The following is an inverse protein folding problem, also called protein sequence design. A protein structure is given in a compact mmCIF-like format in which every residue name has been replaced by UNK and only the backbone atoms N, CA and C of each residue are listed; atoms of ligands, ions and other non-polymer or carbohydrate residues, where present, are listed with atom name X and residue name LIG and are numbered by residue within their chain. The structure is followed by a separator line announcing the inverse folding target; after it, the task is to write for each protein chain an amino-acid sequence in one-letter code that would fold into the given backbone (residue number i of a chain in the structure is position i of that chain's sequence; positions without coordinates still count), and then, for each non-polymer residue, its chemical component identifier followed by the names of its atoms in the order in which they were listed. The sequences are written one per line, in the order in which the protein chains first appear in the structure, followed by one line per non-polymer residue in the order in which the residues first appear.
data_IF_329640047168
#
_entry.id   IF_329640047168
#
_cell.length_a   1.000
_cell.length_b   1.000
_cell.length_c   1.000
_cell.angle_alpha   90.00
_cell.angle_beta   90.00
_cell.angle_gamma   90.00
#
_symmetry.space_group_name_H-M   'P 1'
#
loop_
_entity.id
_entity.type
_entity.pdbx_description
1 polymer ?
#
# COMPACT_ATOMS: atom_id res chain seq x y z
N UNK A 1 20.17 -24.83 -8.70
CA UNK A 1 19.78 -23.35 -8.66
C UNK A 1 18.90 -23.25 -7.84
N UNK A 2 18.81 -22.55 -6.37
CA UNK A 2 17.84 -22.55 -5.39
C UNK A 2 16.82 -21.97 -6.17
N UNK A 3 15.66 -21.39 -5.50
CA UNK A 3 14.52 -20.45 -6.27
C UNK A 3 14.95 -19.12 -5.26
N UNK A 4 15.45 -19.09 -3.92
CA UNK A 4 15.90 -18.10 -3.83
C UNK A 4 17.07 -17.59 -4.81
N UNK A 5 18.07 -18.09 -5.18
CA UNK A 5 19.25 -17.78 -5.77
C UNK A 5 19.00 -17.28 -7.49
N UNK A 6 17.80 -17.90 -8.07
CA UNK A 6 17.30 -17.30 -9.64
C UNK A 6 16.66 -16.41 -9.15
N UNK A 7 15.59 -15.86 -7.97
CA UNK A 7 14.92 -14.72 -7.93
C UNK A 7 16.08 -13.38 -7.99
N UNK A 8 17.03 -13.72 -6.72
CA UNK A 8 18.05 -12.78 -6.83
C UNK A 8 18.53 -12.54 -7.53
N UNK A 9 19.01 -13.16 -8.74
CA UNK A 9 19.69 -12.99 -10.41
C UNK A 9 18.64 -12.25 -11.12
N UNK A 10 17.53 -12.49 -11.02
CA UNK A 10 16.23 -11.89 -11.66
C UNK A 10 16.28 -9.94 -11.58
N UNK A 11 15.91 -10.25 -10.01
CA UNK A 11 16.44 -9.17 -9.46
C UNK A 11 17.15 -7.92 -10.13
N UNK A 12 18.10 -8.42 -9.76
CA UNK A 12 19.63 -7.70 -10.01
C UNK A 12 19.39 -7.45 -11.68
N UNK A 13 18.77 -8.22 -12.88
CA UNK A 13 18.68 -8.13 -13.71
C UNK A 13 17.76 -6.99 -14.35
N UNK A 14 16.49 -7.09 -13.34
CA UNK A 14 15.48 -6.31 -13.89
C UNK A 14 14.82 -6.20 -15.11
N UNK A 15 15.05 -7.21 -15.92
CA UNK A 15 14.72 -7.44 -17.44
C UNK A 15 12.84 -7.75 -17.16
N UNK A 16 12.61 -7.90 -16.50
CA UNK A 16 11.07 -8.35 -16.01
C UNK A 16 10.30 -7.23 -15.10
N UNK A 17 10.92 -7.06 -14.60
CA UNK A 17 9.92 -5.89 -13.48
C UNK A 17 9.47 -4.92 -14.17
N UNK A 18 8.27 -4.23 -13.89
CA UNK A 18 8.14 -2.80 -14.64
C UNK A 18 8.76 -1.85 -14.32
N UNK A 19 9.35 -1.03 -15.16
CA UNK A 19 9.72 0.36 -14.20
C UNK A 19 9.11 1.74 -13.62
N UNK A 20 9.09 1.73 -12.53
CA UNK A 20 8.29 2.47 -11.75
C UNK A 20 7.64 3.68 -12.96
N UNK A 21 6.17 4.35 -13.22
CA UNK A 21 5.82 5.24 -13.96
C UNK A 21 6.59 6.63 -13.71
N UNK A 22 7.15 6.91 -14.63
CA UNK A 22 7.63 8.42 -14.82
C UNK A 22 6.93 9.55 -13.84
N UNK A 23 5.80 9.32 -13.58
CA UNK A 23 5.30 10.10 -12.79
C UNK A 23 5.43 10.24 -11.05
N UNK A 24 5.13 8.86 -11.22
CA UNK A 24 5.55 8.72 -9.90
C UNK A 24 6.39 8.93 -8.68
N UNK A 25 7.98 8.75 -9.34
CA UNK A 25 8.74 9.39 -8.53
C UNK A 25 8.83 10.61 -8.32
N UNK A 26 8.18 11.66 -9.15
CA UNK A 26 7.96 13.27 -8.66
C UNK A 26 7.04 13.71 -7.75
N UNK A 27 5.98 12.87 -7.92
CA UNK A 27 4.70 12.37 -6.92
C UNK A 27 5.17 12.10 -5.46
N UNK A 28 6.21 11.28 -5.06
CA UNK A 28 6.81 10.80 -4.10
C UNK A 28 7.66 12.03 -3.61
N UNK A 29 8.75 12.67 -4.28
CA UNK A 29 9.33 13.63 -3.99
C UNK A 29 8.47 14.98 -3.46
N UNK A 30 7.31 15.25 -4.32
CA UNK A 30 6.50 16.20 -3.74
C UNK A 30 5.78 15.95 -2.69
N UNK A 31 5.51 14.59 -2.01
CA UNK A 31 5.11 14.26 -0.58
C UNK A 31 6.05 14.72 0.28
N UNK A 32 7.31 14.59 0.18
CA UNK A 32 8.50 14.81 1.16
C UNK A 32 8.61 16.50 1.20
N UNK A 33 7.84 17.42 0.55
CA UNK A 33 8.14 18.44 0.86
C UNK A 33 7.01 19.61 1.41
N UNK A 34 7.32 20.05 2.12
CA UNK A 34 6.15 21.22 2.69
C UNK A 34 5.41 21.54 2.21
N UNK A 35 3.70 21.69 2.61
CA UNK A 35 2.52 22.25 1.45
C UNK A 35 3.08 23.77 1.13
N UNK A 36 3.72 24.10 2.21
CA UNK A 36 3.88 25.67 1.25
C UNK A 36 4.69 25.85 0.59
N UNK A 37 5.49 25.16 0.09
CA UNK A 37 6.57 25.23 -0.98
C UNK A 37 6.05 24.18 -2.45
N UNK A 38 4.74 24.08 -1.89
CA UNK A 38 4.42 22.84 -3.11
C UNK A 38 3.74 23.78 -4.60
N UNK A 39 4.39 23.91 -5.83
CA UNK A 39 3.29 24.38 -7.04
C UNK A 39 2.47 23.83 -7.49
N UNK A 40 1.31 23.61 -6.97
CA UNK A 40 0.09 23.29 -7.37
C UNK A 40 0.42 22.89 -9.52
N UNK A 41 0.29 24.29 -10.13
CA UNK A 41 0.70 23.67 -11.33
C UNK A 41 1.73 22.46 -12.10
N UNK A 42 2.55 22.62 -11.12
CA UNK A 42 3.67 21.12 -11.31
C UNK A 42 2.97 20.16 -11.42
N UNK A 43 2.13 20.06 -9.82
CA UNK A 43 1.10 18.56 -9.74
C UNK A 43 0.31 18.08 -10.88
N UNK A 44 -0.47 19.61 -11.09
CA UNK A 44 -1.39 19.91 -12.41
C UNK A 44 -0.27 18.82 -13.86
N UNK A 45 0.67 19.64 -13.92
CA UNK A 45 1.41 19.12 -15.42
C UNK A 45 1.83 17.54 -15.07
N UNK A 46 2.30 17.28 -13.98
CA UNK A 46 2.21 15.70 -14.00
C UNK A 46 1.38 14.54 -13.90
N UNK A 47 0.22 14.95 -13.74
CA UNK A 47 -1.19 14.21 -13.47
C UNK A 47 -1.24 14.27 -15.20
N UNK A 48 -1.22 15.42 -15.97
CA UNK A 48 -1.78 15.47 -17.18
C UNK A 48 -0.82 15.15 -18.43
N UNK A 49 0.33 15.28 -18.23
CA UNK A 49 1.03 14.04 -18.95
C UNK A 49 0.92 12.91 -19.35
N UNK A 50 0.18 12.16 -18.35
CA UNK A 50 -0.05 11.10 -18.70
C UNK A 50 -1.76 10.50 -18.88
N UNK A 51 -1.81 10.75 -19.62
CA UNK A 51 -3.24 10.56 -20.33
C UNK A 51 -4.38 9.59 -19.75
N UNK A 52 -3.43 8.21 -18.80
CA UNK A 52 -4.61 6.79 -18.85
C UNK A 52 -4.15 7.40 -17.32
N UNK A 53 -3.03 7.84 -16.72
CA UNK A 53 -3.17 8.26 -15.22
C UNK A 53 -3.96 9.53 -14.91
N UNK A 54 -4.10 10.35 -15.89
CA UNK A 54 -5.05 12.10 -15.81
C UNK A 54 -6.64 10.94 -15.98
N UNK A 55 -7.17 10.05 -16.37
CA UNK A 55 -8.23 9.71 -16.59
C UNK A 55 -8.49 9.05 -15.14
N UNK A 56 -7.67 8.05 -14.90
CA UNK A 56 -8.29 6.95 -13.55
C UNK A 56 -8.06 7.72 -12.19
N UNK A 57 -7.36 9.22 -12.31
CA UNK A 57 -7.37 10.40 -11.01
C UNK A 57 -8.50 10.85 -11.49
N UNK A 58 -9.08 10.83 -12.34
CA UNK A 58 -10.42 11.42 -12.23
C UNK A 58 -11.93 10.64 -11.77
N UNK A 59 -11.49 9.59 -12.15
CA UNK A 59 -12.55 7.96 -11.71
C UNK A 59 -12.54 7.91 -10.19
N UNK A 60 -11.18 7.97 -10.09
CA UNK A 60 -11.03 7.91 -9.02
C UNK A 60 -11.61 8.96 -7.66
N UNK A 61 -11.16 10.39 -7.78
CA UNK A 61 -11.54 11.87 -7.71
C UNK A 61 -13.15 11.80 -7.76
N UNK A 62 -13.78 11.18 -8.59
CA UNK A 62 -15.71 10.99 -8.47
C UNK A 62 -15.93 9.75 -7.38
N UNK A 63 -15.03 9.20 -6.82
CA UNK A 63 -15.76 8.48 -6.38
C UNK A 63 -16.22 8.85 -4.36
N UNK A 64 -17.60 8.24 -4.48
CA UNK A 64 -17.34 8.17 -3.10
C UNK A 64 -16.56 8.14 -2.09
N UNK A 65 -15.56 7.30 -2.14
CA UNK A 65 -14.81 6.97 -1.01
C UNK A 65 -14.00 8.88 -1.12
N UNK A 66 -13.97 9.42 -1.64
CA UNK A 66 -13.45 10.88 -1.48
C UNK A 66 -14.12 12.02 -1.44
N UNK A 67 -15.87 11.87 -0.79
CA UNK A 67 -16.87 12.74 -0.39
C UNK A 67 -17.24 13.50 -1.25
N UNK A 68 -17.92 13.45 -2.26
CA UNK A 68 -18.39 14.51 -3.39
C UNK A 68 -19.88 14.63 -3.51
N UNK A 69 -20.24 15.90 -3.00
CA UNK A 69 -21.70 15.93 -4.13
C UNK A 69 -21.54 16.65 -5.70
N UNK A 70 -20.42 17.43 -6.14
CA UNK A 70 -19.89 17.62 -7.39
C UNK A 70 -19.16 16.68 -8.28
N UNK A 71 -19.45 16.51 -9.60
CA UNK A 71 -18.40 15.53 -10.43
C UNK A 71 -17.48 16.97 -10.79
N UNK A 72 -15.91 16.01 -10.59
CA UNK A 72 -14.77 17.29 -11.43
C UNK A 72 -14.76 16.39 -12.72
N UNK A 73 -14.19 17.63 -13.91
CA UNK A 73 -14.31 17.64 -15.30
C UNK A 73 -12.63 17.32 -15.37
N UNK A 74 -12.03 17.78 -14.60
CA UNK A 74 -10.45 18.29 -15.10
C UNK A 74 -9.74 17.81 -13.57
N UNK A 75 -8.14 17.86 -14.09
CA UNK A 75 -7.47 17.52 -13.02
C UNK A 75 -7.15 18.81 -12.17
N UNK A 76 -7.26 19.87 -12.76
CA UNK A 76 -7.39 21.33 -12.03
C UNK A 76 -8.53 21.89 -11.04
N UNK A 77 -9.77 21.40 -11.74
CA UNK A 77 -10.85 21.77 -10.63
C UNK A 77 -10.76 20.41 -9.85
N UNK A 78 -10.38 19.23 -9.28
CA UNK A 78 -9.77 17.61 -8.80
C UNK A 78 -8.67 18.83 -7.82
N UNK A 79 -8.07 19.13 -8.50
CA UNK A 79 -6.85 20.14 -6.94
C UNK A 79 -7.37 20.87 -6.56
N UNK A 80 -8.23 21.97 -7.25
CA UNK A 80 -8.87 22.93 -6.48
C UNK A 80 -10.11 22.45 -5.71
N UNK A 81 -10.65 21.91 -5.61
CA UNK A 81 -11.98 21.18 -4.89
C UNK A 81 -11.23 19.86 -3.84
N UNK A 82 -10.81 19.16 -4.09
CA UNK A 82 -10.13 18.31 -3.08
C UNK A 82 -8.94 18.44 -2.27
N UNK A 83 -8.04 19.43 -2.65
CA UNK A 83 -7.10 19.86 -2.10
C UNK A 83 -5.66 19.09 -2.82
N UNK A 84 -4.59 19.94 -2.78
CA UNK A 84 -3.08 18.72 -3.58
C UNK A 84 -2.86 17.86 -2.91
N UNK A 85 -3.39 17.82 -1.16
CA UNK A 85 -2.98 16.28 -0.89
C UNK A 85 -3.60 15.52 -1.22
N UNK A 86 -4.78 15.56 -1.03
CA UNK A 86 -6.01 14.44 -1.80
C UNK A 86 -5.42 13.73 -3.17
N UNK A 87 -5.20 15.41 -3.88
CA UNK A 87 -5.04 14.34 -5.46
C UNK A 87 -3.48 13.61 -5.45
N UNK A 88 -2.90 14.05 -4.86
CA UNK A 88 -1.80 13.23 -4.49
C UNK A 88 -1.62 12.20 -4.24
N UNK A 89 -2.50 11.83 -3.49
CA UNK A 89 -2.75 10.30 -2.79
C UNK A 89 -3.40 9.67 -4.36
N UNK A 90 -4.27 10.28 -4.41
CA UNK A 90 -4.96 9.31 -5.44
C UNK A 90 -3.76 9.40 -6.83
N UNK A 91 -2.98 10.33 -7.55
CA UNK A 91 -2.40 9.81 -8.06
C UNK A 91 -1.11 8.87 -7.81
N UNK A 92 -1.00 8.81 -6.59
CA UNK A 92 0.20 7.78 -6.47
C UNK A 92 -0.83 6.45 -6.56
N UNK A 93 -2.11 6.37 -6.10
CA UNK A 93 -2.72 4.73 -6.00
C UNK A 93 -2.54 4.44 -7.41
N UNK A 94 -3.24 5.63 -8.23
CA UNK A 94 -3.71 5.13 -9.66
C UNK A 94 -1.80 4.88 -10.28
N UNK A 95 -0.99 5.32 -10.17
CA UNK A 95 0.36 5.19 -10.91
C UNK A 95 0.63 3.61 -9.98
N UNK A 96 -0.03 3.03 -9.14
CA UNK A 96 0.40 1.97 -8.76
C UNK A 96 -0.42 0.86 -9.25
N UNK A 97 -1.23 0.78 -10.84
CA UNK A 97 -1.98 -0.12 -11.26
C UNK A 97 -1.28 0.13 -12.37
N UNK A 98 -0.55 0.92 -12.56
CA UNK A 98 0.28 0.64 -13.81
C UNK A 98 1.36 -0.46 -13.34
N UNK A 99 1.86 -0.58 -12.70
CA UNK A 99 2.69 -2.02 -12.32
C UNK A 99 2.14 -3.23 -11.83
N UNK A 100 1.06 -3.17 -11.91
CA UNK A 100 0.14 -4.65 -11.46
C UNK A 100 0.62 -5.25 -12.61
N UNK A 101 0.77 -6.92 -12.75
CA UNK A 101 0.84 -7.61 -13.66
C UNK A 101 -0.97 -7.39 -14.43
N UNK A 102 -0.58 -8.11 -15.87
CA UNK A 102 -2.27 -8.26 -16.07
C UNK A 102 -2.62 -9.49 -16.02
N UNK A 103 -3.57 -9.75 -16.12
CA UNK A 103 -4.52 -11.06 -15.67
C UNK A 103 -3.80 -12.34 -16.10
N UNK A 104 -3.61 -13.54 -15.10
CA UNK A 104 -3.09 -14.37 -15.27
C UNK A 104 -1.87 -14.77 -14.44
N UNK A 105 -1.05 -13.43 -13.41
CA UNK A 105 0.09 -14.36 -12.75
C UNK A 105 -0.55 -14.62 -11.12
N UNK A 106 -1.46 -15.69 -11.41
CA UNK A 106 -2.12 -15.98 -9.53
C UNK A 106 -2.12 -15.56 -8.90
N UNK A 107 -2.67 -14.48 -8.99
CA UNK A 107 -3.29 -13.65 -8.50
C UNK A 107 -3.77 -12.84 -8.86
N UNK A 108 -5.61 -12.22 -8.62
CA UNK A 108 -6.18 -11.39 -9.71
C UNK A 108 -5.60 -9.82 -8.72
N UNK A 109 -5.02 -8.66 -9.43
CA UNK A 109 -4.21 -7.71 -9.76
C UNK A 109 -5.07 -6.77 -8.66
N UNK A 110 -6.91 -7.26 -8.60
CA UNK A 110 -7.72 -6.28 -8.47
C UNK A 110 -7.46 -6.43 -6.57
N UNK A 111 -7.01 -7.45 -6.13
CA UNK A 111 -7.30 -8.13 -4.32
C UNK A 111 -5.86 -6.71 -4.28
N UNK A 112 -4.79 -7.29 -5.06
CA UNK A 112 -3.77 -6.25 -4.57
C UNK A 112 -3.92 -5.14 -4.36
N UNK A 113 -4.09 -4.57 -5.48
CA UNK A 113 -4.36 -3.17 -5.39
C UNK A 113 -5.71 -2.82 -4.40
N UNK A 114 -6.97 -3.35 -4.25
CA UNK A 114 -7.72 -3.33 -2.84
C UNK A 114 -6.75 -3.58 -1.62
N UNK A 115 -6.26 -4.40 -1.26
CA UNK A 115 -5.12 -4.49 0.01
C UNK A 115 -4.58 -3.30 0.19
N UNK A 116 -3.56 -2.87 -0.83
CA UNK A 116 -2.79 -1.64 -1.16
C UNK A 116 -3.42 -0.43 -0.72
N UNK A 117 -4.23 -0.12 -1.39
CA UNK A 117 -5.49 1.14 -1.28
C UNK A 117 -6.03 0.92 0.41
N UNK A 118 -6.57 0.48 0.76
CA UNK A 118 -6.96 0.28 1.68
C UNK A 118 -5.92 0.35 2.73
N UNK A 119 -5.12 -0.32 2.95
CA UNK A 119 -3.84 -0.32 4.00
C UNK A 119 -3.75 1.01 4.26
N UNK A 120 -3.50 1.78 2.68
CA UNK A 120 -3.01 3.76 2.72
C UNK A 120 -4.13 4.56 3.04
N UNK A 121 -5.19 4.12 3.14
CA UNK A 121 -6.46 4.91 3.65
C UNK A 121 -6.67 4.47 5.34
N UNK A 122 -6.40 3.36 6.04
CA UNK A 122 -6.36 2.71 7.41
C UNK A 122 -5.13 3.96 7.79
N UNK A 123 -3.69 3.47 7.63
CA UNK A 123 -2.73 4.42 7.60
C UNK A 123 -2.74 5.81 8.35
N UNK A 124 -3.42 6.34 7.05
CA UNK A 124 -3.80 7.65 7.13
C UNK A 124 -4.70 8.02 8.34
N UNK A 125 -5.63 7.45 8.91
CA UNK A 125 -6.88 7.75 9.11
C UNK A 125 -6.43 7.39 11.10
N UNK A 126 -5.64 6.26 10.69
CA UNK A 126 -4.78 5.64 12.05
C UNK A 126 -3.65 6.61 12.64
N UNK A 127 -2.96 7.40 11.54
CA UNK A 127 -1.93 8.22 11.90
C UNK A 127 -2.74 9.80 12.46
N UNK A 128 -3.91 9.91 12.24
CA UNK A 128 -4.62 10.90 12.63
C UNK A 128 -5.15 10.55 13.64
N UNK A 129 -5.42 9.70 13.80
CA UNK A 129 -6.42 9.35 15.24
C UNK A 129 -5.43 9.41 16.43
N UNK A 130 -4.10 8.77 16.23
CA UNK A 130 -2.96 8.62 17.16
C UNK A 130 -2.34 10.23 17.03
N UNK A 131 -2.43 10.95 16.64
CA UNK A 131 -1.75 12.48 15.97
C UNK A 131 -0.01 12.00 16.07
N UNK A 132 -0.04 11.38 14.82
CA UNK A 132 1.19 11.40 13.69
C UNK A 132 1.46 12.28 13.25
N UNK A 133 2.76 12.85 13.24
CA UNK A 133 3.46 13.83 12.94
C UNK A 133 2.93 14.06 11.29
N UNK A 134 3.18 13.19 10.58
CA UNK A 134 2.75 12.64 8.95
C UNK A 134 1.95 11.83 8.20
N UNK A 135 0.34 12.37 8.57
CA UNK A 135 -0.19 11.65 7.89
C UNK A 135 -0.43 11.06 6.37
N UNK A 136 0.44 11.88 5.22
CA UNK A 136 0.40 11.96 4.45
C UNK A 136 1.69 10.47 4.13
N UNK A 137 3.11 11.01 4.83
CA UNK A 137 3.97 9.94 4.94
C UNK A 137 2.89 8.37 5.10
N UNK A 138 2.27 8.04 5.92
CA UNK A 138 1.43 6.74 6.77
C UNK A 138 0.70 6.17 5.60
N UNK A 139 0.23 7.30 4.94
CA UNK A 139 -0.73 6.43 3.37
C UNK A 139 0.09 6.23 2.28
N UNK A 140 1.41 6.88 2.36
CA UNK A 140 2.09 6.08 0.89
C UNK A 140 2.86 4.95 2.15
N UNK A 141 3.31 4.90 2.98
CA UNK A 141 3.94 3.37 3.84
C UNK A 141 2.49 2.61 3.55
N UNK A 142 1.20 2.82 3.79
CA UNK A 142 0.29 1.55 3.65
C UNK A 142 0.47 1.30 2.16
N UNK A 143 0.42 2.26 1.00
CA UNK A 143 0.20 2.26 -0.48
C UNK A 143 1.26 0.98 -0.51
N UNK A 144 2.64 1.33 -0.42
CA UNK A 144 3.70 0.58 -0.81
C UNK A 144 4.28 -1.00 0.08
N UNK A 145 3.91 -1.31 0.99
CA UNK A 145 4.52 -2.36 2.12
C UNK A 145 4.54 -3.16 1.28
N UNK A 146 3.29 -3.81 0.33
CA UNK A 146 3.41 -4.96 0.05
C UNK A 146 4.02 -4.81 -1.95
N UNK A 147 4.69 -3.66 -2.18
CA UNK A 147 5.62 -3.76 -3.64
C UNK A 147 6.16 -5.02 -3.97
N UNK A 148 6.74 -5.68 -2.94
CA UNK A 148 7.39 -7.02 -3.16
C UNK A 148 6.43 -8.16 -3.68
N UNK A 149 5.10 -8.02 -2.93
CA UNK A 149 4.11 -8.78 -3.97
C UNK A 149 3.99 -8.53 -5.17
N UNK A 150 4.16 -7.53 -5.58
CA UNK A 150 4.06 -7.02 -7.20
C UNK A 150 5.60 -7.80 -7.97
N UNK A 151 6.76 -7.35 -6.83
CA UNK A 151 7.30 -8.16 -7.82
C UNK A 151 7.42 -9.53 -8.25
N UNK A 152 7.21 -10.49 -6.92
CA UNK A 152 6.93 -11.96 -6.66
C UNK A 152 6.16 -12.47 -8.32
N UNK A 153 5.02 -11.96 -8.19
CA UNK A 153 3.99 -11.41 -9.38
C UNK A 153 4.63 -11.51 -10.43
N UNK A 154 5.39 -10.64 -10.75
CA UNK A 154 6.09 -10.37 -12.44
C UNK A 154 7.41 -11.57 -12.53
N UNK A 155 8.38 -12.02 -11.34
CA UNK A 155 9.02 -12.75 -11.73
C UNK A 155 9.14 -14.11 -11.43
N UNK A 156 8.64 -14.23 -10.51
CA UNK A 156 7.68 -16.07 -9.87
C UNK A 156 6.55 -16.33 -10.11
N UNK A 157 6.02 -16.28 -10.82
CA UNK A 157 4.43 -16.24 -10.95
C UNK A 157 3.85 -17.59 -10.45
N UNK A 158 4.35 -18.54 -11.28
CA UNK A 158 4.03 -19.77 -10.58
C UNK A 158 4.27 -20.30 -9.48
N UNK A 159 5.56 -19.83 -8.70
CA UNK A 159 5.80 -20.13 -7.35
C UNK A 159 4.67 -19.30 -6.43
N UNK A 160 4.55 -17.99 -6.63
CA UNK A 160 3.68 -17.37 -6.03
C UNK A 160 2.77 -17.60 -5.96
N UNK A 161 1.88 -18.60 -6.91
CA UNK A 161 0.58 -19.09 -7.13
C UNK A 161 0.93 -19.97 -5.90
N UNK A 162 1.80 -20.98 -6.07
CA UNK A 162 1.72 -22.35 -5.33
C UNK A 162 1.75 -21.87 -4.04
N UNK A 163 2.63 -20.79 -3.14
CA UNK A 163 2.76 -20.06 -2.02
C UNK A 163 1.49 -19.77 -2.18
N UNK A 164 0.64 -18.84 -2.71
CA UNK A 164 -0.91 -18.30 -2.16
C UNK A 164 -1.69 -19.37 -2.12
N UNK A 165 -1.65 -20.43 -3.15
CA UNK A 165 -2.77 -21.62 -2.50
C UNK A 165 -2.15 -22.37 -1.32
N UNK A 166 -1.28 -22.29 -0.50
CA UNK A 166 -0.72 -22.76 0.75
C UNK A 166 -0.92 -22.20 1.64
N UNK A 167 -1.28 -21.01 1.93
CA UNK A 167 -1.50 -19.75 2.43
C UNK A 167 -3.23 -19.84 2.55
N UNK A 168 -3.56 -20.12 0.96
CA UNK A 168 -5.08 -20.53 1.41
C UNK A 168 -5.58 -21.77 1.94
N UNK A 169 -5.28 -22.89 1.80
CA UNK A 169 -5.35 -24.78 2.59
C UNK A 169 -5.01 -24.19 3.72
N UNK A 170 -3.55 -23.93 4.38
CA UNK A 170 -3.18 -23.70 5.54
C UNK A 170 -3.61 -22.78 6.61
N UNK A 171 -4.50 -21.71 5.83
CA UNK A 171 -5.18 -21.01 6.99
C UNK A 171 -3.80 -20.03 7.52
N UNK A 172 -2.25 -19.81 7.08
CA UNK A 172 -1.49 -18.99 7.54
C UNK A 172 -1.26 -17.79 6.65
N UNK A 173 -0.29 -16.93 7.50
CA UNK A 173 0.12 -15.86 6.16
C UNK A 173 0.84 -15.79 5.36
N UNK A 174 0.72 -14.97 4.31
CA UNK A 174 0.73 -14.91 2.78
C UNK A 174 2.65 -15.59 3.04
N UNK A 175 3.52 -14.33 4.08
CA UNK A 175 4.38 -14.28 4.10
C UNK A 175 5.51 -15.77 4.24
N UNK A 176 4.47 -16.21 5.70
CA UNK A 176 4.97 -18.04 5.89
C UNK A 176 5.01 -18.81 5.02
N UNK A 177 4.03 -18.64 4.17
CA UNK A 177 3.68 -19.63 3.09
C UNK A 177 4.85 -19.31 1.76
N UNK A 178 5.54 -17.88 1.14
CA UNK A 178 6.25 -17.73 1.12
C UNK A 178 7.64 -18.36 0.98
N UNK A 179 7.82 -17.82 2.26
CA UNK A 179 8.92 -18.56 3.14
C UNK A 179 9.25 -20.09 2.85
N UNK A 180 8.17 -20.71 2.97
CA UNK A 180 8.48 -22.41 2.82
C UNK A 180 8.38 -22.72 1.17
N UNK A 181 7.90 -22.13 0.27
CA UNK A 181 7.65 -22.31 -0.98
C UNK A 181 8.61 -21.81 -1.95
N UNK A 182 9.05 -20.49 -1.72
CA UNK A 182 9.94 -19.51 -2.65
C UNK A 182 11.45 -19.22 -1.69
N UNK A 183 11.41 -19.47 -0.51
CA UNK A 183 12.63 -19.44 0.67
C UNK A 183 12.98 -17.98 0.60
N UNK A 184 12.17 -17.10 0.16
CA UNK A 184 12.35 -15.51 0.86
C UNK A 184 11.04 -15.23 0.75
N UNK A 185 10.82 -13.83 1.48
CA UNK A 185 9.65 -13.38 1.30
C UNK A 185 8.96 -12.02 0.34
N UNK A 186 7.80 -11.44 0.31
CA UNK A 186 7.61 -10.06 -0.31
C UNK A 186 8.04 -9.09 0.75
N UNK A 187 8.34 -8.80 1.88
CA UNK A 187 8.90 -7.97 2.53
C UNK A 187 10.63 -7.94 2.16
N UNK A 188 11.37 -9.17 2.31
CA UNK A 188 12.60 -9.31 1.47
C UNK A 188 13.12 -8.58 0.15
N UNK A 189 12.13 -9.16 -0.66
CA UNK A 189 11.73 -8.94 -1.94
C UNK A 189 11.95 -7.50 -2.10
N UNK A 190 10.48 -6.82 -1.91
CA UNK A 190 9.86 -5.83 -1.61
C UNK A 190 11.38 -4.60 -1.34
N UNK A 191 12.03 -5.03 -0.15
CA UNK A 191 13.50 -4.33 0.17
C UNK A 191 14.16 -3.52 -1.07
N UNK A 192 14.60 -5.48 -1.69
CA UNK A 192 15.52 -4.95 -3.05
C UNK A 192 15.02 -4.16 -3.98
N UNK A 193 13.77 -3.90 -4.28
CA UNK A 193 12.89 -2.88 -5.37
C UNK A 193 12.96 -1.93 -5.03
N UNK A 194 12.31 -1.80 -3.64
CA UNK A 194 12.56 -0.33 -2.91
C UNK A 194 13.77 0.45 -3.07
N UNK A 195 15.02 -0.16 -2.30
CA UNK A 195 16.45 -0.07 -2.95
C UNK A 195 16.52 0.37 -4.54
N UNK A 196 16.26 -0.72 -5.00
CA UNK A 196 16.91 -0.20 -6.63
C UNK A 196 15.96 0.90 -7.51
N UNK A 197 14.33 1.54 -6.95
CA UNK A 197 13.65 2.38 -7.24
C UNK A 197 13.98 3.54 -6.49
N UNK A 198 15.20 3.38 -5.54
CA UNK A 198 15.67 4.54 -4.80
C UNK A 198 14.62 5.60 -4.02
N UNK A 199 13.40 4.74 -3.67
CA UNK A 199 12.63 5.35 -2.44
C UNK A 199 13.13 6.02 -1.40
N UNK A 200 12.79 6.61 -0.67
CA UNK A 200 12.99 6.95 0.26
C UNK A 200 13.39 6.11 1.60
N UNK A 201 14.35 6.15 2.70
CA UNK A 201 14.84 5.28 3.24
C UNK A 201 13.12 4.78 4.75
N UNK A 202 12.84 5.50 4.79
CA UNK A 202 11.54 5.12 5.90
C UNK A 202 10.50 4.20 4.72
N UNK A 203 10.34 4.16 3.50
CA UNK A 203 9.68 3.40 2.54
C UNK A 203 9.98 2.50 2.71
N UNK A 204 11.50 2.34 2.52
CA UNK A 204 12.41 0.73 2.58
C UNK A 204 12.44 -0.10 3.68
N UNK A 205 12.38 0.92 5.23
CA UNK A 205 12.17 0.24 6.38
C UNK A 205 11.15 -0.72 6.43
N UNK A 206 9.61 0.06 5.90
CA UNK A 206 8.21 0.09 5.81
C UNK A 206 7.95 -1.25 5.37
N UNK A 207 8.58 -1.35 3.84
CA UNK A 207 8.55 -2.25 3.16
C UNK A 207 9.35 -3.79 3.83
N UNK A 208 10.57 -3.59 4.13
CA UNK A 208 11.43 -4.31 4.56
C UNK A 208 10.72 -5.22 6.30
N UNK A 209 10.28 -4.38 6.77
CA UNK A 209 9.88 -4.44 8.12
C UNK A 209 8.46 -4.59 8.35
N UNK A 210 7.53 -4.21 7.88
CA UNK A 210 6.03 -4.47 7.99
C UNK A 210 5.34 -5.65 8.83
N UNK A 211 6.33 -6.81 8.75
CA UNK A 211 5.58 -8.27 9.41
C UNK A 211 6.71 -8.29 10.81
N UNK A 212 7.64 -7.54 10.50
CA UNK A 212 8.24 -7.89 11.62
C UNK A 212 9.07 -6.57 12.52
N UNK A 213 7.71 -5.57 13.09
CA UNK A 213 8.24 -4.16 12.99
C UNK A 213 9.56 -3.92 14.63
N UNK A 214 9.59 -5.02 15.08
CA UNK A 214 10.73 -5.42 16.17
C UNK A 214 12.32 -5.04 14.89
N UNK A 215 12.58 -5.99 13.90
CA UNK A 215 13.26 -5.58 12.75
C UNK A 215 13.92 -4.20 12.60
N UNK A 216 13.20 -3.39 12.90
CA UNK A 216 13.06 -1.64 12.32
C UNK A 216 13.98 -1.21 13.09
N UNK A 217 15.54 -1.17 12.55
CA UNK A 217 16.30 -0.10 13.46
C UNK A 217 16.14 1.27 13.25
N UNK A 218 15.43 1.92 12.01
CA UNK A 218 14.80 3.42 11.96
C UNK A 218 13.33 3.45 11.71
N UNK A 219 12.56 4.88 11.62
CA UNK A 219 11.54 5.27 11.51
C UNK A 219 10.77 3.83 12.02
N UNK A 220 11.02 3.15 13.15
CA UNK A 220 10.23 2.36 13.84
C UNK A 220 8.62 2.27 14.09
N UNK A 221 8.05 3.47 14.26
CA UNK A 221 6.71 4.45 14.34
C UNK A 221 6.24 4.36 13.05
N UNK A 222 6.58 4.61 12.24
CA UNK A 222 5.80 4.46 10.88
C UNK A 222 5.72 3.10 10.38
N UNK A 223 6.59 1.79 10.19
CA UNK A 223 6.69 0.72 10.67
C UNK A 223 5.83 0.10 11.01
N UNK A 224 5.60 0.35 12.75
CA UNK A 224 4.85 -0.40 13.23
C UNK A 224 3.20 0.24 13.32
N UNK A 225 2.93 1.16 12.90
CA UNK A 225 1.58 1.99 12.33
C UNK A 225 1.28 1.26 11.37
N UNK A 226 1.99 1.21 10.48
CA UNK A 226 1.65 0.15 8.57
C UNK A 226 1.37 -1.08 9.10
N UNK A 227 2.20 -2.24 10.02
CA UNK A 227 2.29 -3.47 10.37
C UNK A 227 0.69 -3.18 10.87
N UNK A 228 0.34 -2.75 12.19
CA UNK A 228 -1.23 -2.57 12.94
C UNK A 228 -2.33 -2.08 11.79
N UNK A 229 -1.84 -1.44 10.93
CA UNK A 229 -2.52 -1.15 9.83
C UNK A 229 -2.93 -2.26 8.21
N UNK A 230 -2.04 -2.91 8.40
CA UNK A 230 -2.35 -4.24 7.38
C UNK A 230 -2.91 -5.17 8.06
N UNK A 231 -2.50 -5.78 9.44
CA UNK A 231 -3.13 -6.51 10.53
C UNK A 231 -4.48 -5.86 10.23
N UNK A 232 -5.13 -4.78 10.55
CA UNK A 232 -6.55 -4.79 10.19
C UNK A 232 -7.19 -4.84 9.21
N UNK A 233 -6.45 -4.52 7.84
CA UNK A 233 -7.31 -4.60 6.70
C UNK A 233 -7.35 -5.97 6.43
N UNK A 234 -6.49 -6.78 6.75
CA UNK A 234 -6.61 -7.94 6.52
C UNK A 234 -7.55 -8.69 7.52
N UNK A 235 -7.65 -8.32 8.85
CA UNK A 235 -8.86 -9.15 9.63
C UNK A 235 -10.60 -8.42 9.23
N UNK A 236 -10.25 -7.49 8.27
CA UNK A 236 -11.43 -6.71 7.86
C UNK A 236 -11.92 -7.48 6.00
N UNK A 237 -10.67 -8.49 6.03
CA UNK A 237 -11.34 -8.81 3.98
C UNK A 237 -10.66 -8.17 3.74
N UNK A 238 -10.01 -7.47 3.64
CA UNK A 238 -9.35 -6.41 2.46
C UNK A 238 -7.55 -7.42 2.59
N UNK A 239 -7.37 -8.58 2.79
CA UNK A 239 -6.16 -9.55 2.75
C UNK A 239 -5.73 -10.10 0.93
N UNK A 240 -4.56 -10.73 0.88
CA UNK A 240 -4.05 -11.55 -0.18
C UNK A 240 -5.06 -12.47 -1.24
N UNK A 241 -6.44 -12.44 -0.27
CA UNK A 241 -7.35 -13.72 -0.74
C UNK A 241 -7.57 -15.30 0.33
N UNK A 242 -6.62 -14.67 1.20
CA UNK A 242 -6.42 -16.01 2.49
C UNK A 242 -6.61 -15.67 3.11
N UNK A 243 -7.59 -16.82 4.09
CA UNK A 243 -8.30 -16.00 5.50
C UNK A 243 -6.94 -16.59 6.30
N UNK A 244 -7.01 -16.18 7.43
CA UNK A 244 -6.09 -16.07 8.35
C UNK A 244 -6.09 -16.92 9.77
N UNK A 245 -6.43 -17.72 9.87
CA UNK A 245 -6.62 -18.73 11.61
C UNK A 245 -6.14 -18.39 12.51
N UNK A 246 -5.86 -16.92 12.96
CA UNK A 246 -5.06 -16.54 14.28
C UNK A 246 -6.13 -15.30 14.65
N UNK A 247 -6.17 -15.08 16.03
CA UNK A 247 -6.63 -14.12 16.55
C UNK A 247 -6.03 -13.41 16.80
N UNK A 248 -6.40 -12.12 16.94
CA UNK A 248 -5.54 -10.89 16.88
C UNK A 248 -5.73 -10.07 17.93
N UNK A 249 -5.13 -9.86 19.22
CA UNK A 249 -5.36 -8.85 20.34
C UNK A 249 -3.97 -7.92 19.98
N UNK A 250 -4.61 -6.51 19.31
CA UNK A 250 -3.95 -5.62 19.13
C UNK A 250 -2.77 -5.46 19.88
N UNK A 251 -2.94 -5.12 21.61
CA UNK A 251 -1.93 -4.50 22.24
C UNK A 251 -1.19 -5.75 22.83
N UNK A 252 -1.24 -7.11 22.33
CA UNK A 252 0.24 -7.83 22.21
C UNK A 252 0.81 -7.87 21.00
N UNK A 253 0.18 -7.21 19.73
CA UNK A 253 1.08 -6.65 18.38
C UNK A 253 2.36 -6.16 18.51
N UNK A 254 3.41 -6.95 18.39
CA UNK A 254 4.88 -5.82 18.22
C UNK A 254 4.49 -4.80 18.35
N UNK A 255 4.18 -4.28 17.27
CA UNK A 255 4.04 -2.86 16.71
C UNK A 255 3.46 -1.68 17.77
N UNK A 256 2.05 -2.72 18.42
CA UNK A 256 1.35 -1.64 19.42
C UNK A 256 2.60 -1.32 20.72
N UNK A 257 2.89 -1.77 21.19
CA UNK A 257 4.01 -1.50 22.05
C UNK A 257 5.40 -0.86 21.32
N UNK A 258 5.24 -0.65 20.30
CA UNK A 258 6.63 0.39 19.64
C UNK A 258 5.67 1.82 19.59
N UNK A 259 4.59 1.56 19.35
CA UNK A 259 4.00 2.78 18.85
C UNK A 259 3.44 3.86 20.11
N UNK A 260 3.49 2.59 21.28
CA UNK A 260 2.76 3.01 22.74
C UNK A 260 3.59 3.84 23.12
N UNK A 261 5.51 3.68 22.96
CA UNK A 261 6.63 3.85 23.63
C UNK A 261 6.73 6.25 22.86
N UNK A 262 6.43 6.01 21.30
CA UNK A 262 5.70 7.18 20.87
C UNK A 262 4.51 8.45 21.13
N UNK A 263 3.69 7.23 21.24
CA UNK A 263 2.15 8.05 21.47
C UNK A 263 1.64 7.09 22.50
N UNK A 264 1.61 7.69 23.57
CA UNK A 264 1.15 7.34 24.77
C UNK A 264 -0.63 6.94 25.14
N UNK A 265 -1.16 7.90 24.48
CA UNK A 265 -2.64 8.25 24.25
C UNK A 265 -3.14 6.97 23.41
N UNK A 266 -2.03 5.89 23.04
CA UNK A 266 -2.83 4.50 22.50
C UNK A 266 -3.47 4.07 23.69
N UNK A 267 -3.13 3.98 24.78
CA UNK A 267 -3.26 2.78 25.87
C UNK A 267 -4.80 3.27 26.11
N UNK A 268 -5.80 4.65 25.89
CA UNK A 268 -7.00 4.70 26.00
C UNK A 268 -7.40 5.33 24.62
N UNK A 269 -6.88 4.07 23.71
CA UNK A 269 -7.45 4.21 22.33
C UNK A 269 -8.85 3.53 22.01
N UNK A 270 -9.67 3.90 21.43
CA UNK A 270 -10.89 3.15 21.07
C UNK A 270 -11.16 2.37 20.17
N UNK A 271 -9.88 0.87 20.34
CA UNK A 271 -10.01 0.21 18.83
C UNK A 271 -11.17 0.05 18.35
N UNK A 272 -12.25 -0.82 19.53
CA UNK A 272 -13.98 -0.45 18.53
C UNK A 272 -14.44 0.19 18.23
N UNK A 273 -14.13 1.36 18.39
CA UNK A 273 -15.09 2.08 17.68
C UNK A 273 -14.23 2.36 16.39
N UNK A 274 -12.88 2.68 16.31
CA UNK A 274 -11.99 2.97 15.04
C UNK A 274 -11.94 1.66 14.06
N UNK A 275 -12.38 0.57 14.50
CA UNK A 275 -12.38 -0.98 13.52
C UNK A 275 -14.06 -0.41 12.91
N UNK A 276 -14.93 0.17 13.89
CA UNK A 276 -15.88 0.04 13.01
C UNK A 276 -16.11 1.39 12.27
N UNK A 277 -15.25 2.38 12.51
CA UNK A 277 -15.41 3.70 11.47
C UNK A 277 -14.53 2.75 10.21
N UNK A 278 -13.69 1.92 10.89
CA UNK A 278 -13.49 1.67 9.20
C UNK A 278 -13.97 0.62 8.20
N UNK A 279 -15.07 -0.23 9.09
CA UNK A 279 -15.71 -1.11 7.95
C UNK A 279 -16.54 -0.22 7.06
N UNK A 280 -17.17 0.79 7.19
CA UNK A 280 -17.81 1.30 6.08
C UNK A 280 -16.85 1.82 5.36
N UNK A 281 -15.65 2.04 5.40
CA UNK A 281 -14.27 2.84 4.51
C UNK A 281 -13.78 1.40 4.23
N UNK A 282 -13.86 0.56 4.14
CA UNK A 282 -13.17 -0.54 3.47
C UNK A 282 -14.49 -0.96 2.57
N UNK A 283 -15.50 -1.20 3.05
CA UNK A 283 -16.85 -1.04 2.02
C UNK A 283 -16.95 -0.08 0.75
N UNK A 284 -16.41 0.93 0.73
CA UNK A 284 -16.11 2.10 -0.18
C UNK A 284 -15.06 1.98 -1.20
N UNK A 285 -13.97 1.03 -0.89
CA UNK A 285 -12.72 1.11 -1.25
C UNK A 285 -12.58 -0.35 -2.58
N UNK A 286 -13.90 -1.55 -1.68
CA UNK A 286 -14.13 -2.15 -2.57
C UNK A 286 -15.29 -2.27 -4.01
N UNK A 287 -15.90 -1.21 -3.95
CA UNK A 287 -16.92 -0.42 -4.38
C UNK A 287 -15.81 0.31 -5.85
N UNK A 288 -14.87 0.75 -4.78
CA UNK A 288 -13.92 1.77 -6.28
C UNK A 288 -13.36 0.94 -6.93
N UNK A 289 -12.84 -0.10 -6.31
CA UNK A 289 -12.04 -1.13 -6.99
C UNK A 289 -12.80 -1.99 -7.95
N UNK A 290 -13.81 -2.58 -7.42
CA UNK A 290 -15.03 -2.76 -8.43
C UNK A 290 -15.24 -1.58 -9.48
N UNK A 291 -15.59 -0.87 -9.74
CA UNK A 291 -15.50 0.03 -10.72
C UNK A 291 -14.35 0.45 -11.26
N UNK A 292 -13.49 0.51 -10.96
CA UNK A 292 -12.09 0.39 -12.23
C UNK A 292 -11.54 -0.60 -12.76
N UNK A 293 -11.74 -1.61 -12.40
CA UNK A 293 -11.70 -3.46 -13.12
C UNK A 293 -12.55 -3.73 -13.33
N UNK A 294 -13.78 -3.41 -13.23
CA UNK A 294 -15.13 -3.97 -13.95
C UNK A 294 -16.07 -2.75 -14.06
N UNK A 295 -15.47 -2.08 -14.85
CA UNK A 295 -16.75 -0.72 -15.65
C UNK A 295 -17.79 -1.34 -16.38
N UNK A 296 -19.03 -1.02 -15.99
CA UNK A 296 -19.91 -1.69 -16.28
C UNK A 296 -20.51 -1.45 -17.66
#
# INVERSE_FOLDING_TARGET
MNVRESLLKELEALDRMPTLPASLIPLLRYMEQPDETLDLQQVIELISQDKSLAVQCLHMANSPLFGRSQTVESIRDAVVTLGLQRMRDIAASCSMLAILPSENAGMDPAILWEHSLGCALVCRQFARAIGFPDPAKAYLAGLLHDVGVVALLWILPTEFSEALELARSEHIPLHEAELRVLEITHAETGKLVAERWRLPAEMVSVVACHHDPRGATAYRDLVALTSLSDILCRMNGLGHGSVEDREVDFEEEPGFGILLQEHPQLRSFDWARFTFEMEDFMEEVHRLVSLMYHPS
#
